data_IF_906243248647
#
_entry.id   IF_906243248647
#
_cell.length_a   1.000
_cell.length_b   1.000
_cell.length_c   1.000
_cell.angle_alpha   90.00
_cell.angle_beta   90.00
_cell.angle_gamma   90.00
#
_symmetry.space_group_name_H-M   'P 1'
#
loop_
_entity.id
_entity.type
_entity.pdbx_description
1 polymer ?
#
# COMPACT_ATOMS: atom_id res chain seq x y z
N UNK A 1 -6.11 17.95 23.47
CA UNK A 1 -7.63 17.68 23.37
C UNK A 1 -7.95 16.87 22.35
N UNK A 2 -7.93 15.71 22.10
CA UNK A 2 -8.03 14.54 20.97
C UNK A 2 -9.03 14.84 20.34
N UNK A 3 -9.49 15.24 19.10
CA UNK A 3 -10.67 15.62 18.69
C UNK A 3 -11.38 14.30 18.40
N UNK A 4 -12.55 14.10 18.38
CA UNK A 4 -13.03 12.95 18.19
C UNK A 4 -13.83 12.95 16.77
N UNK A 5 -12.69 12.79 15.93
CA UNK A 5 -13.31 12.47 14.18
C UNK A 5 -13.70 11.22 14.29
N UNK A 6 -14.69 10.88 14.31
CA UNK A 6 -15.59 9.83 14.02
C UNK A 6 -14.79 9.15 13.00
N UNK A 7 -14.47 7.42 14.45
CA UNK A 7 -13.97 6.57 13.98
C UNK A 7 -14.13 5.99 12.38
N UNK A 8 -15.38 6.07 12.14
CA UNK A 8 -15.65 5.75 10.79
C UNK A 8 -15.23 6.11 9.97
N UNK A 9 -15.16 7.73 9.91
CA UNK A 9 -14.62 8.76 9.10
C UNK A 9 -12.52 8.48 8.54
N UNK A 10 -12.01 7.66 9.80
CA UNK A 10 -10.65 7.21 9.40
C UNK A 10 -10.44 6.41 8.61
N UNK A 11 -11.75 5.19 8.83
CA UNK A 11 -11.61 3.65 8.45
C UNK A 11 -11.83 4.47 6.45
N UNK A 12 -13.24 5.47 6.44
CA UNK A 12 -13.46 5.32 4.92
C UNK A 12 -12.57 6.62 4.36
N UNK A 13 -11.65 7.24 5.09
CA UNK A 13 -10.73 8.43 4.60
C UNK A 13 -9.56 6.97 3.66
N UNK A 14 -9.06 5.98 4.29
CA UNK A 14 -8.22 5.38 3.58
C UNK A 14 -8.43 4.48 2.37
N UNK A 15 -9.78 4.31 2.18
CA UNK A 15 -10.51 3.28 1.13
C UNK A 15 -10.01 4.27 0.11
N UNK A 16 -11.11 5.50 0.17
CA UNK A 16 -11.73 6.62 -1.05
C UNK A 16 -10.84 7.54 -1.27
N UNK A 17 -10.34 8.19 -0.01
CA UNK A 17 -10.12 9.75 -0.47
C UNK A 17 -8.40 9.39 -0.21
N UNK A 18 -7.69 8.80 0.57
CA UNK A 18 -6.55 8.28 0.69
C UNK A 18 -6.11 7.17 0.26
N UNK A 19 -6.14 6.66 -0.67
CA UNK A 19 -5.68 5.18 -1.31
C UNK A 19 -4.44 5.15 -1.30
N UNK A 20 -3.50 4.41 -0.73
CA UNK A 20 -1.72 4.08 -1.24
C UNK A 20 -1.64 4.20 -1.96
N UNK A 21 -2.13 3.53 -2.85
CA UNK A 21 -1.50 2.98 -4.08
C UNK A 21 -1.87 4.06 -5.15
N UNK A 22 -3.10 4.39 -5.65
CA UNK A 22 -3.76 5.02 -6.54
C UNK A 22 -3.58 6.77 -6.21
N UNK A 23 -3.49 7.12 -4.63
CA UNK A 23 -3.47 8.51 -4.58
C UNK A 23 -2.16 8.90 -4.26
N UNK A 24 -1.38 8.19 -3.13
CA UNK A 24 -0.10 8.12 -2.85
C UNK A 24 0.81 8.04 -3.24
N UNK A 25 0.89 7.22 -4.62
CA UNK A 25 1.84 6.12 -5.33
C UNK A 25 2.93 5.45 -3.90
N UNK A 26 2.49 4.65 -3.02
CA UNK A 26 2.98 4.27 -2.50
C UNK A 26 2.74 2.69 -2.21
N UNK A 27 3.89 1.82 -2.49
CA UNK A 27 3.73 0.03 -2.02
C UNK A 27 3.34 0.00 -3.69
N UNK A 28 4.28 0.05 -4.52
CA UNK A 28 4.14 0.42 -5.76
C UNK A 28 5.10 -1.09 -6.24
N UNK A 29 6.56 -1.31 -5.37
CA UNK A 29 7.03 -2.63 -5.51
C UNK A 29 6.20 -4.00 -5.03
N UNK A 30 5.89 -4.09 -4.12
CA UNK A 30 4.67 -5.23 -4.15
C UNK A 30 4.19 -4.92 -5.57
N UNK A 31 3.02 -3.89 -5.19
CA UNK A 31 2.23 -4.16 -6.78
C UNK A 31 2.84 -4.58 -7.65
N UNK A 32 3.80 -4.27 -8.02
CA UNK A 32 4.16 -4.46 -9.76
C UNK A 32 4.66 -6.17 -9.38
N UNK A 33 5.56 -6.40 -8.71
CA UNK A 33 6.18 -8.03 -8.06
C UNK A 33 4.96 -9.17 -8.03
N UNK A 34 3.57 -8.85 -7.35
CA UNK A 34 2.88 -9.69 -7.18
C UNK A 34 1.46 -9.78 -7.78
N UNK A 35 1.36 -8.88 -8.59
CA UNK A 35 0.08 -9.01 -9.38
C UNK A 35 0.38 -9.64 -10.76
N UNK A 36 0.62 -10.30 -11.10
CA UNK A 36 0.98 -11.08 -11.98
C UNK A 36 0.13 -12.74 -11.88
N UNK A 37 -0.81 -12.47 -10.93
CA UNK A 37 -2.29 -13.57 -10.74
C UNK A 37 -2.78 -12.68 -9.87
N UNK A 38 -4.29 -12.87 -9.77
CA UNK A 38 -5.34 -12.37 -8.55
C UNK A 38 -5.04 -12.84 -7.55
N UNK A 39 -4.96 -13.98 -7.56
CA UNK A 39 -4.72 -15.13 -6.55
C UNK A 39 -3.28 -14.15 -5.20
N UNK A 40 -2.14 -14.26 -6.11
CA UNK A 40 -0.72 -13.72 -5.34
C UNK A 40 -1.36 -12.17 -5.23
N UNK A 41 -2.00 -11.77 -5.54
CA UNK A 41 -2.20 -10.42 -5.47
C UNK A 41 -3.27 -10.10 -4.18
N UNK A 42 -3.90 -10.96 -4.02
CA UNK A 42 -4.96 -11.01 -3.24
C UNK A 42 -4.28 -12.21 -1.47
N UNK A 43 -3.93 -12.88 -1.75
CA UNK A 43 -2.47 -13.12 -0.70
C UNK A 43 -1.76 -12.36 -0.27
N UNK A 44 -1.09 -11.32 -0.90
CA UNK A 44 -0.51 -10.49 -0.46
C UNK A 44 -0.61 -9.47 -0.10
N UNK A 45 -1.91 -9.00 -0.87
CA UNK A 45 -2.49 -8.05 0.01
C UNK A 45 -3.48 -7.99 1.36
N UNK A 46 -3.76 -9.18 1.89
CA UNK A 46 -4.04 -9.80 2.88
C UNK A 46 -2.83 -10.08 4.18
N UNK A 47 -1.80 -9.99 3.53
CA UNK A 47 -0.35 -10.60 4.84
C UNK A 47 -0.30 -9.10 4.91
N UNK A 48 -0.23 -8.21 3.68
CA UNK A 48 0.26 -6.65 4.25
C UNK A 48 -0.81 -6.14 5.26
N UNK A 49 -1.71 -6.38 5.19
CA UNK A 49 -2.82 -5.61 5.83
C UNK A 49 -3.06 -6.06 7.44
N UNK A 50 -2.91 -7.29 7.56
CA UNK A 50 -2.41 -8.06 9.07
C UNK A 50 -0.98 -7.21 9.47
N UNK A 51 0.05 -7.40 8.27
CA UNK A 51 1.24 -6.76 9.22
C UNK A 51 1.00 -5.47 9.54
N UNK A 52 0.89 -4.49 9.00
CA UNK A 52 0.36 -3.04 8.87
C UNK A 52 -0.92 -3.05 10.13
N UNK A 53 -1.80 -3.45 10.17
CA UNK A 53 -2.76 -3.89 11.50
C UNK A 53 -1.71 -4.07 13.45
N UNK A 54 -1.46 -5.00 13.38
CA UNK A 54 -0.47 -5.59 13.74
C UNK A 54 0.74 -4.79 14.23
N UNK A 55 1.54 -4.13 13.51
CA UNK A 55 2.78 -3.43 13.26
C UNK A 55 2.24 -1.73 14.30
N UNK A 56 1.38 -1.69 13.54
CA UNK A 56 1.15 0.21 13.74
C UNK A 56 0.27 0.05 15.16
N UNK A 57 -0.24 -1.07 15.74
CA UNK A 57 -0.61 -1.43 17.49
C UNK A 57 0.53 -1.52 18.10
N UNK A 58 1.67 -2.43 17.69
CA UNK A 58 2.56 -2.45 18.57
C UNK A 58 3.70 -0.75 18.58
N UNK A 59 3.75 -0.45 17.73
CA UNK A 59 4.51 0.77 17.08
C UNK A 59 3.94 2.32 18.36
N UNK A 60 2.33 2.31 18.11
CA UNK A 60 2.07 3.11 18.73
C UNK A 60 1.53 3.04 20.31
N UNK A 61 2.08 1.85 21.11
CA UNK A 61 2.00 1.62 22.24
C UNK A 61 3.53 1.68 22.57
N UNK A 62 4.44 1.37 21.93
CA UNK A 62 5.92 1.82 22.36
C UNK A 62 6.23 2.90 21.94
N UNK A 63 5.36 3.83 21.25
CA UNK A 63 5.70 5.25 20.78
C UNK A 63 6.61 6.39 22.36
N UNK A 64 6.45 5.97 23.44
CA UNK A 64 6.80 6.79 24.29
C UNK A 64 8.21 6.11 24.47
N UNK A 65 8.15 5.04 24.56
CA UNK A 65 9.46 4.29 25.29
C UNK A 65 11.03 4.61 23.48
N UNK A 66 10.22 4.72 22.83
CA UNK A 66 11.18 4.63 21.57
C UNK A 66 11.66 6.53 21.41
N UNK A 67 13.36 6.42 21.66
CA UNK A 67 13.66 8.10 21.30
C UNK A 67 13.81 8.36 19.59
N UNK A 68 13.72 9.47 19.39
CA UNK A 68 13.22 10.33 17.92
C UNK A 68 14.78 9.58 16.89
N UNK A 69 15.51 9.39 17.97
CA UNK A 69 17.09 9.54 17.21
C UNK A 69 16.73 8.29 16.56
N UNK A 70 16.35 6.84 16.95
CA UNK A 70 16.56 5.43 16.24
C UNK A 70 15.31 4.80 16.23
N UNK A 71 14.23 5.97 15.87
CA UNK A 71 12.69 5.43 15.47
C UNK A 71 12.63 4.60 14.48
N UNK A 72 13.39 4.78 13.22
CA UNK A 72 13.06 3.98 11.61
C UNK A 72 13.94 2.95 12.25
N UNK A 73 15.01 2.66 12.45
CA UNK A 73 15.06 1.25 13.10
C UNK A 73 14.66 0.43 13.71
N UNK A 74 14.43 0.55 14.86
CA UNK A 74 12.93 -0.10 15.50
C UNK A 74 11.85 -0.32 14.71
N UNK A 75 11.20 0.38 14.25
CA UNK A 75 10.03 0.23 13.66
C UNK A 75 10.33 -1.03 12.22
N UNK A 76 11.49 -1.16 11.56
CA UNK A 76 11.82 -2.08 10.58
C UNK A 76 12.26 -3.46 11.34
N UNK A 77 12.51 -3.49 12.85
CA UNK A 77 12.47 -4.74 13.36
C UNK A 77 11.08 -4.87 14.04
N UNK A 78 10.29 -4.46 14.06
CA UNK A 78 8.95 -4.72 14.78
C UNK A 78 8.36 -5.12 13.44
N UNK A 79 8.29 -4.48 12.12
CA UNK A 79 7.70 -5.35 11.03
C UNK A 79 8.02 -6.20 10.96
N UNK A 80 9.52 -6.64 10.92
CA UNK A 80 10.14 -7.77 10.23
C UNK A 80 9.94 -9.14 11.52
N UNK A 81 9.45 -8.52 12.63
CA UNK A 81 8.84 -9.50 13.39
C UNK A 81 8.09 -10.28 13.32
N UNK A 82 6.98 -9.05 12.63
CA UNK A 82 5.44 -9.58 12.18
C UNK A 82 5.62 -10.21 10.98
N UNK A 83 6.48 -9.95 10.23
CA UNK A 83 6.23 -10.34 8.68
C UNK A 83 7.06 -12.10 9.13
N UNK A 84 7.93 -11.80 9.86
CA UNK A 84 8.40 -14.03 10.08
C UNK A 84 7.46 -14.56 11.00
N UNK A 85 6.74 -14.08 11.28
CA UNK A 85 5.34 -14.70 11.82
C UNK A 85 4.30 -14.96 10.72
N UNK A 86 4.00 -13.90 10.10
CA UNK A 86 3.13 -14.20 8.93
C UNK A 86 3.69 -15.35 7.62
N UNK A 87 4.81 -15.10 7.43
CA UNK A 87 5.68 -16.09 6.46
C UNK A 87 5.70 -17.59 7.37
N UNK A 88 5.72 -17.66 8.31
CA UNK A 88 5.47 -19.26 9.27
C UNK A 88 4.12 -19.35 8.90
N UNK A 89 3.24 -18.35 9.64
CA UNK A 89 1.53 -19.19 9.00
C UNK A 89 1.13 -19.59 8.00
N UNK A 90 1.42 -18.28 6.93
CA UNK A 90 1.67 -18.96 5.48
C UNK A 90 1.90 -19.81 5.06
N UNK A 91 3.02 -20.45 5.12
CA UNK A 91 3.80 -22.09 5.28
C UNK A 91 2.98 -22.60 5.71
N UNK A 92 2.52 -22.94 6.67
CA UNK A 92 1.86 -23.88 7.50
C UNK A 92 0.34 -24.62 7.34
N UNK A 93 0.14 -22.93 6.75
CA UNK A 93 -2.18 -22.69 6.20
C UNK A 93 -1.77 -23.27 4.57
N UNK A 94 -1.27 -22.76 3.87
CA UNK A 94 -1.27 -22.55 2.82
C UNK A 94 0.14 -22.69 1.77
N UNK A 95 0.70 -23.59 1.42
CA UNK A 95 1.89 -24.25 0.98
C UNK A 95 2.05 -23.50 -0.20
N UNK A 96 0.56 -24.00 -1.15
CA UNK A 96 0.68 -23.67 -2.31
C UNK A 96 0.48 -21.79 -2.51
N UNK A 97 0.69 -21.13 -1.91
CA UNK A 97 0.69 -19.66 -1.75
C UNK A 97 1.85 -19.11 -1.25
N UNK A 98 2.50 -20.52 -0.54
CA UNK A 98 4.10 -19.71 0.02
C UNK A 98 5.09 -19.73 -1.24
N UNK A 99 4.44 -20.76 -2.24
CA UNK A 99 5.70 -21.23 -3.41
C UNK A 99 5.35 -20.02 -4.09
N UNK A 100 4.28 -19.46 -3.91
CA UNK A 100 4.40 -18.21 -5.38
C UNK A 100 4.68 -16.75 -4.34
N UNK A 101 4.11 -16.76 -2.85
CA UNK A 101 4.69 -15.55 -2.37
C UNK A 101 5.71 -15.32 -1.67
N UNK A 102 6.43 -16.71 -1.14
CA UNK A 102 7.54 -16.52 -0.03
C UNK A 102 8.71 -15.79 -0.86
N UNK A 103 9.27 -15.86 -1.64
CA UNK A 103 9.93 -14.68 -2.21
C UNK A 103 9.60 -13.04 -2.11
N UNK A 104 8.36 -12.80 -2.29
CA UNK A 104 8.01 -11.62 -2.21
C UNK A 104 7.24 -11.04 -0.61
N UNK A 105 6.87 -11.84 0.57
CA UNK A 105 7.04 -11.32 1.73
C UNK A 105 7.78 -10.75 2.44
N UNK A 106 9.28 -11.23 2.40
CA UNK A 106 10.40 -10.27 2.62
C UNK A 106 10.17 -8.72 2.47
N UNK A 107 9.52 -8.39 1.24
CA UNK A 107 9.36 -7.08 0.69
C UNK A 107 8.09 -6.30 1.55
N UNK A 108 7.71 -7.12 2.30
CA UNK A 108 6.80 -6.49 3.38
C UNK A 108 7.64 -5.45 3.87
N UNK A 109 8.28 -6.01 4.94
CA UNK A 109 9.23 -5.25 5.82
C UNK A 109 9.30 -3.69 5.28
N UNK A 110 10.15 -3.52 3.98
CA UNK A 110 10.69 -2.29 3.56
C UNK A 110 9.58 -1.35 2.60
N UNK A 111 8.53 -2.29 2.80
CA UNK A 111 7.09 -1.48 2.42
C UNK A 111 6.72 0.10 2.70
N UNK A 112 6.54 0.85 1.79
CA UNK A 112 6.52 2.46 1.68
C UNK A 112 5.21 2.71 2.44
N UNK A 113 4.14 1.73 2.25
CA UNK A 113 2.83 1.74 3.11
C UNK A 113 3.56 1.94 4.78
N UNK A 114 3.64 0.68 5.20
CA UNK A 114 4.19 0.62 6.12
C UNK A 114 4.50 1.12 7.05
N UNK A 115 5.56 1.80 6.63
CA UNK A 115 6.77 2.18 7.29
C UNK A 115 6.05 3.92 7.31
N UNK A 116 5.36 4.24 5.99
CA UNK A 116 5.70 5.61 5.97
C UNK A 116 4.19 5.86 7.17
N UNK A 117 3.12 4.39 7.44
CA UNK A 117 2.26 4.85 7.98
C UNK A 117 2.58 4.51 9.29
N UNK A 118 3.40 3.85 9.78
CA UNK A 118 4.11 3.66 11.20
C UNK A 118 4.96 5.41 11.70
N UNK A 119 5.28 6.04 11.06
CA UNK A 119 6.11 7.03 10.90
C UNK A 119 4.83 8.36 11.54
N UNK A 120 4.25 8.24 10.18
CA UNK A 120 3.33 9.46 10.23
C UNK A 120 2.08 9.73 11.03
N UNK A 121 1.96 8.56 11.53
CA UNK A 121 0.33 8.31 11.89
C UNK A 121 0.79 7.38 13.14
N UNK A 122 1.00 6.25 13.31
CA UNK A 122 1.24 5.12 14.58
C UNK A 122 1.93 5.90 15.50
N UNK A 123 3.32 6.35 15.34
CA UNK A 123 3.75 7.16 16.29
C UNK A 123 3.17 8.10 17.03
N UNK A 124 2.19 9.18 16.56
CA UNK A 124 1.54 10.21 16.85
C UNK A 124 0.18 9.92 17.45
N UNK A 125 -0.68 8.92 17.08
CA UNK A 125 -1.52 8.98 17.72
C UNK A 125 -2.13 7.54 18.47
N UNK A 126 -3.56 7.42 19.03
CA UNK A 126 -3.28 6.26 19.92
C UNK A 126 -3.82 4.76 19.13
N UNK A 127 -3.88 3.89 20.19
CA UNK A 127 -3.71 2.42 19.49
C UNK A 127 -4.91 2.53 18.65
N UNK A 128 -5.99 2.85 19.09
CA UNK A 128 -7.06 2.62 18.26
C UNK A 128 -7.29 3.31 16.98
N UNK A 129 -6.95 4.32 16.74
CA UNK A 129 -7.11 5.13 15.63
C UNK A 129 -5.75 4.84 15.10
N UNK A 130 -5.29 4.12 15.13
CA UNK A 130 -4.03 3.57 14.68
C UNK A 130 -3.84 2.13 13.80
N UNK A 131 -4.92 1.05 15.09
CA UNK A 131 -5.63 0.01 14.22
C UNK A 131 -6.43 0.54 13.00
N UNK A 132 -7.39 1.10 13.12
CA UNK A 132 -8.68 1.69 12.37
C UNK A 132 -8.29 2.16 11.10
N UNK A 133 -6.87 3.09 11.05
CA UNK A 133 -6.26 3.61 9.93
C UNK A 133 -5.46 2.37 9.14
N UNK A 134 -4.83 1.33 9.81
CA UNK A 134 -4.30 0.46 9.46
C UNK A 134 -5.27 -0.12 8.99
N UNK A 135 -6.58 -0.97 8.86
CA UNK A 135 -7.10 -1.32 8.17
C UNK A 135 -8.28 -0.91 6.99
N UNK A 136 -8.11 0.36 7.35
CA UNK A 136 -9.06 1.21 6.03
C UNK A 136 -7.81 1.22 4.95
N UNK A 137 -6.24 1.39 5.86
CA UNK A 137 -5.17 1.43 4.52
C UNK A 137 -5.13 -0.13 3.58
N UNK A 138 -4.95 -0.83 4.68
CA UNK A 138 -4.91 -2.46 3.90
C UNK A 138 -6.07 -2.83 3.17
N UNK A 139 -7.02 -2.41 3.27
CA UNK A 139 -8.20 -2.63 2.70
C UNK A 139 -7.98 -1.91 1.14
N UNK A 140 -7.87 -0.61 1.37
CA UNK A 140 -7.49 0.34 0.42
C UNK A 140 -6.39 -0.78 -0.77
N UNK A 141 -5.19 -0.83 0.21
CA UNK A 141 -3.65 -1.46 -0.64
C UNK A 141 -4.66 -2.97 -1.10
N UNK A 142 -5.37 -4.17 -0.88
CA UNK A 142 -6.43 -4.95 -1.25
C UNK A 142 -6.52 -4.32 -2.09
N UNK A 143 -7.42 -4.10 -2.38
CA UNK A 143 -8.66 -3.14 -3.34
C UNK A 143 -7.42 -2.72 -4.92
N UNK A 144 -6.74 -1.70 -4.55
CA UNK A 144 -5.72 -1.71 -5.53
C UNK A 144 -5.19 -2.79 -5.89
N UNK A 145 -4.44 -3.88 -5.04
CA UNK A 145 -3.66 -5.06 -6.14
C UNK A 145 -4.31 -6.15 -6.86
N UNK A 146 -5.97 -6.26 -6.05
CA UNK A 146 -7.05 -6.83 -6.99
C UNK A 146 -7.55 -5.99 -8.10
N UNK A 147 -7.46 -4.78 -8.32
CA UNK A 147 -7.83 -4.11 -9.66
C UNK A 147 -6.82 -4.67 -10.39
N UNK A 148 -5.56 -4.37 -9.99
CA UNK A 148 -4.17 -4.59 -10.57
C UNK A 148 -4.15 -6.07 -11.17
N UNK A 149 -4.19 -6.76 -10.31
CA UNK A 149 -4.03 -7.89 -10.52
C UNK A 149 -5.21 -9.10 -11.63
N UNK A 150 -6.11 -8.48 -11.69
CA UNK A 150 -7.97 -8.96 -12.77
C UNK A 150 -6.72 -8.36 -13.96
N UNK A 151 -6.46 -6.94 -14.24
CA UNK A 151 -6.51 -6.44 -15.51
C UNK A 151 -5.40 -7.27 -15.99
N UNK A 152 -3.89 -7.14 -15.39
CA UNK A 152 -3.16 -8.16 -16.06
C UNK A 152 -2.96 -9.70 -16.57
N UNK A 153 -3.58 -10.37 -15.16
CA UNK A 153 -3.73 -11.77 -15.31
C UNK A 153 -5.11 -11.87 -16.80
N UNK A 154 -5.89 -11.00 -16.85
CA UNK A 154 -6.68 -10.70 -17.83
C UNK A 154 -6.40 -10.99 -18.85
N UNK A 155 -5.51 -9.65 -19.30
CA UNK A 155 -4.75 -9.45 -20.36
C UNK A 155 -3.60 -9.96 -20.87
N UNK A 156 -2.83 -11.14 -19.93
CA UNK A 156 -1.78 -11.73 -20.06
C UNK A 156 -1.86 -12.88 -20.22
N UNK A 157 -2.82 -13.23 -19.78
CA UNK A 157 -2.66 -14.68 -19.33
C UNK A 157 -4.45 -15.57 -19.81
N UNK A 158 -5.16 -14.54 -19.98
CA UNK A 158 -6.41 -14.38 -21.05
C UNK A 158 -7.18 -15.59 -19.62
N UNK A 159 -7.04 -16.06 -18.75
CA UNK A 159 -7.48 -16.49 -17.61
C UNK A 159 -7.62 -15.79 -16.66
N UNK A 160 -8.37 -16.05 -15.55
CA UNK A 160 -8.76 -15.40 -14.43
C UNK A 160 -9.55 -16.53 -13.24
N UNK A 161 -8.64 -16.03 -11.92
CA UNK A 161 -8.69 -17.40 -11.42
C UNK A 161 -8.32 -18.67 -11.72
N UNK A 162 -7.10 -18.96 -12.52
CA UNK A 162 -7.06 -20.56 -13.16
C UNK A 162 -8.24 -21.09 -13.71
N UNK A 163 -9.02 -20.21 -14.32
CA UNK A 163 -10.26 -20.97 -15.93
C UNK A 163 -9.76 -19.93 -16.91
N UNK A 164 -9.52 -20.03 -17.78
CA UNK A 164 -9.89 -19.92 -19.05
C UNK A 164 -10.77 -19.01 -19.58
N UNK A 165 -11.34 -17.73 -19.58
CA UNK A 165 -11.80 -16.64 -20.09
C UNK A 165 -11.99 -16.61 -21.36
N UNK A 166 -11.15 -15.94 -22.14
CA UNK A 166 -10.39 -15.63 -23.65
C UNK A 166 -10.52 -16.92 -24.31
N UNK A 167 -11.08 -17.40 -25.30
CA UNK A 167 -11.13 -18.09 -26.62
C UNK A 167 -9.71 -18.41 -26.90
N UNK A 168 -9.68 -19.26 -27.21
CA UNK A 168 -7.89 -20.16 -28.16
C UNK A 168 -7.59 -19.12 -29.00
N UNK A 169 -8.78 -18.44 -29.90
CA UNK A 169 -8.38 -17.56 -30.72
C UNK A 169 -7.62 -16.51 -30.45
N UNK A 170 -7.12 -16.15 -29.08
CA UNK A 170 -6.33 -14.96 -29.20
C UNK A 170 -4.69 -14.73 -28.25
N UNK A 171 -3.88 -14.96 -28.75
CA UNK A 171 -2.70 -14.92 -28.26
C UNK A 171 -2.36 -14.35 -26.97
N UNK A 172 -2.01 -14.86 -25.99
CA UNK A 172 -1.89 -14.00 -24.45
C UNK A 172 -0.18 -13.22 -24.92
N UNK A 173 -0.80 -11.74 -24.37
CA UNK A 173 0.10 -10.68 -24.51
C UNK A 173 1.01 -10.79 -23.09
N UNK A 174 2.01 -11.82 -23.15
CA UNK A 174 2.87 -11.98 -22.34
C UNK A 174 3.65 -10.63 -22.06
N UNK A 175 4.21 -9.55 -22.57
CA UNK A 175 4.38 -8.01 -22.61
C UNK A 175 3.44 -7.57 -20.95
N UNK A 176 2.33 -7.77 -20.81
CA UNK A 176 1.14 -7.68 -19.81
C UNK A 176 2.01 -7.81 -18.51
N UNK A 177 2.35 -9.30 -18.62
CA UNK A 177 2.94 -9.93 -17.20
C UNK A 177 4.38 -9.26 -17.45
N UNK A 178 5.23 -9.24 -17.95
CA UNK A 178 6.47 -8.63 -17.92
C UNK A 178 6.37 -7.33 -16.98
N UNK A 179 7.70 -6.66 -16.39
CA UNK A 179 7.46 -5.45 -15.84
C UNK A 179 7.40 -4.34 -16.34
N UNK A 180 7.67 -4.08 -17.75
CA UNK A 180 7.43 -2.76 -18.28
C UNK A 180 6.08 -2.76 -18.71
N UNK A 181 5.32 -3.84 -18.73
CA UNK A 181 3.35 -3.89 -18.95
C UNK A 181 3.08 -3.53 -17.99
N UNK A 182 3.65 -3.99 -16.92
CA UNK A 182 2.85 -3.96 -15.09
C UNK A 182 3.07 -2.15 -14.91
N UNK A 183 4.03 -1.27 -15.59
CA UNK A 183 3.76 -0.16 -15.22
C UNK A 183 2.91 0.78 -15.92
N UNK A 184 3.17 0.18 -17.26
CA UNK A 184 1.69 0.51 -18.46
C UNK A 184 0.70 0.62 -17.43
N UNK A 185 0.00 -0.92 -16.99
CA UNK A 185 -1.28 -1.29 -16.72
C UNK A 185 -1.38 0.08 -15.36
N UNK A 186 -0.24 0.24 -14.38
CA UNK A 186 -0.42 0.94 -13.07
C UNK A 186 -0.34 2.47 -13.70
N UNK A 187 0.16 3.18 -14.38
CA UNK A 187 -0.59 4.36 -15.37
C UNK A 187 -1.76 4.60 -15.69
N UNK A 188 -2.19 3.53 -16.51
CA UNK A 188 -3.72 3.53 -17.30
C UNK A 188 -4.40 3.35 -15.69
N UNK A 189 -4.90 2.85 -14.57
CA UNK A 189 -5.28 2.26 -13.65
C UNK A 189 -5.53 3.90 -13.37
N UNK A 190 -3.85 4.48 -12.53
CA UNK A 190 -3.74 5.56 -12.03
C UNK A 190 -4.74 6.69 -12.27
N UNK A 191 -4.67 6.87 -13.98
CA UNK A 191 -5.17 8.11 -14.71
C UNK A 191 -6.68 8.00 -15.14
N UNK A 192 -7.27 6.82 -15.21
CA UNK A 192 -8.13 6.50 -14.78
C UNK A 192 -8.94 6.78 -13.60
N UNK A 193 -8.40 6.61 -12.15
CA UNK A 193 -8.99 6.94 -10.71
C UNK A 193 -8.56 7.99 -10.54
N UNK A 194 -8.02 8.86 -11.31
CA UNK A 194 -7.96 10.54 -11.16
C UNK A 194 -8.83 11.02 -11.95
N UNK A 195 -9.30 10.61 -12.82
CA UNK A 195 -10.50 10.88 -13.90
C UNK A 195 -11.61 10.93 -13.24
N UNK A 196 -11.83 10.15 -12.59
CA UNK A 196 -12.93 9.42 -11.74
C UNK A 196 -12.84 10.47 -10.61
N UNK A 197 -12.48 10.33 -9.99
CA UNK A 197 -12.20 11.33 -8.84
C UNK A 197 -12.47 13.01 -9.27
N UNK A 198 -12.21 13.25 -10.17
CA UNK A 198 -12.60 14.44 -10.64
C UNK A 198 -13.91 14.81 -11.07
N UNK A 199 -14.40 13.81 -12.05
CA UNK A 199 -16.24 13.56 -11.78
C UNK A 199 -17.03 13.03 -10.77
N UNK A 200 -16.63 12.67 -9.75
CA UNK A 200 -16.86 12.87 -8.39
C UNK A 200 -16.65 14.00 -7.61
N UNK A 201 -16.07 15.14 -8.14
CA UNK A 201 -15.98 16.21 -7.35
C UNK A 201 -14.89 16.47 -6.36
N UNK A 202 -14.16 14.89 -6.26
CA UNK A 202 -13.06 15.19 -5.32
C UNK A 202 -11.57 15.88 -6.17
N UNK A 203 -10.96 16.49 -5.18
CA UNK A 203 -9.69 17.10 -5.75
C UNK A 203 -8.80 16.38 -6.28
N UNK A 204 -7.74 17.02 -7.30
CA UNK A 204 -6.73 16.34 -8.46
C UNK A 204 -6.01 15.71 -7.03
N UNK A 205 -5.75 14.45 -7.47
CA UNK A 205 -4.29 13.80 -6.61
C UNK A 205 -3.29 14.87 -7.41
N UNK A 206 -2.83 16.04 -6.89
CA UNK A 206 -1.16 16.79 -7.31
C UNK A 206 -0.08 15.23 -6.43
N UNK A 207 0.37 15.11 -7.56
CA UNK A 207 1.68 14.86 -6.96
C UNK A 207 2.51 15.73 -6.42
N UNK A 208 1.98 15.40 -4.78
CA UNK A 208 2.59 16.48 -3.81
C UNK A 208 3.44 17.20 -3.77
N UNK A 209 3.55 19.28 -4.31
CA UNK A 209 4.91 19.49 -3.88
C UNK A 209 4.86 19.55 -2.95
N UNK A 210 5.80 20.29 -1.90
CA UNK A 210 6.43 19.72 -0.73
C UNK A 210 5.24 20.33 0.93
N UNK A 211 4.02 20.66 0.48
CA UNK A 211 3.22 21.19 0.84
C UNK A 211 1.84 19.52 1.34
N UNK A 212 2.04 18.76 0.69
CA UNK A 212 1.57 17.44 0.40
C UNK A 212 2.51 16.38 1.28
N UNK A 213 3.73 17.16 1.50
CA UNK A 213 4.54 15.48 1.97
C UNK A 213 4.35 15.52 3.22
N UNK A 214 3.74 14.24 4.07
CA UNK A 214 3.64 13.91 5.07
C UNK A 214 5.11 14.14 6.19
N UNK A 215 6.30 14.64 5.77
CA UNK A 215 7.64 15.14 6.80
C UNK A 215 7.73 16.84 6.34
N UNK A 216 6.58 17.46 5.92
CA UNK A 216 6.69 18.85 5.48
C UNK A 216 7.04 19.74 6.99
N UNK A 217 6.38 19.03 7.98
CA UNK A 217 6.90 19.87 9.67
C UNK A 217 8.05 19.50 9.66
N UNK A 218 8.71 18.35 9.57
CA UNK A 218 10.21 18.35 9.52
C UNK A 218 11.28 19.12 8.33
N UNK A 219 10.76 19.48 7.31
CA UNK A 219 11.60 19.55 6.29
C UNK A 219 12.37 21.65 6.68
N UNK A 220 13.93 20.96 6.72
CA UNK A 220 14.79 22.31 7.11
C UNK A 220 14.18 23.28 5.68
N UNK A 221 14.35 22.95 4.83
CA UNK A 221 13.70 23.83 3.54
C UNK A 221 12.22 24.82 3.65
N UNK A 222 11.02 24.10 4.68
CA UNK A 222 10.26 25.04 4.74
C UNK A 222 10.90 25.55 6.00
N UNK A 223 11.13 25.29 6.88
CA UNK A 223 11.42 25.94 7.66
C UNK A 223 12.41 27.51 7.66
N UNK A 224 13.32 27.26 6.59
CA UNK A 224 13.98 28.49 6.25
C UNK A 224 13.12 29.71 5.14
N UNK A 225 11.64 29.57 4.85
CA UNK A 225 10.83 30.03 3.87
C UNK A 225 11.08 30.13 2.39
N UNK A 226 11.82 28.91 1.68
CA UNK A 226 12.34 28.64 0.77
C UNK A 226 10.94 28.05 0.32
N UNK A 227 10.24 29.09 -0.76
CA UNK A 227 9.05 28.41 -1.80
C UNK A 227 9.33 26.91 -2.54
N UNK A 228 9.27 25.64 -2.18
CA UNK A 228 9.46 24.44 -2.88
C UNK A 228 8.89 24.74 -3.94
N UNK A 229 9.17 24.62 -5.63
CA UNK A 229 8.87 24.17 -6.56
C UNK A 229 8.05 25.46 -7.02
N UNK A 230 8.71 26.35 -7.53
CA UNK A 230 8.03 26.89 -8.78
C UNK A 230 9.24 27.14 -9.78
N UNK A 231 9.52 25.80 -10.29
CA UNK A 231 10.11 26.33 -11.90
C UNK A 231 9.55 25.38 -12.80
N UNK A 232 9.08 26.13 -13.90
CA UNK A 232 8.28 26.06 -14.93
C UNK A 232 8.78 24.39 -15.42
#
# INVERSE_FOLDING_TARGET
>A
MADKKSLGHEFTKGIIKENPVLRLVLGTCPTLATTTSLESAIGMGISAMIVLVCSNIVISALRKVIPQKVRIPCYIVIIAGFVTIVQMLVKAFLPSLDEQLGVYLPLIVVNCIILGRAEAFAGKNSVVASALDGLGMGVGFTCALAIMGTIRELLGSGSLYGHAILPESIPPMTIFVLAPGGFFVFGLVMACANKLAEAGGGKKATLGGCKACPMASSCEKLAAGEKCGEKE
#
